data_IF_111380899982
#
_entry.id   IF_111380899982
#
_cell.length_a   1.000
_cell.length_b   1.000
_cell.length_c   1.000
_cell.angle_alpha   90.00
_cell.angle_beta   90.00
_cell.angle_gamma   90.00
#
_symmetry.space_group_name_H-M   'P 1'
#
loop_
_entity.id
_entity.type
_entity.pdbx_description
1 polymer ?
#
# COMPACT_ATOMS: atom_id res chain seq x y z
N UNK A 1 11.29 -38.18 1.86
CA UNK A 1 11.21 -36.43 1.47
C UNK A 1 10.83 -36.32 0.00
N UNK A 2 10.13 -36.05 -0.20
CA UNK A 2 9.18 -35.71 -1.49
C UNK A 2 9.88 -34.47 -2.23
N UNK A 3 10.85 -34.27 -3.49
CA UNK A 3 11.46 -33.16 -3.75
C UNK A 3 10.00 -32.59 -4.60
N UNK A 4 9.59 -31.37 -4.48
CA UNK A 4 8.45 -31.15 -5.04
C UNK A 4 9.58 -30.09 -6.46
N UNK A 5 9.21 -30.94 -7.67
CA UNK A 5 9.22 -30.50 -8.95
C UNK A 5 8.28 -29.43 -9.23
N UNK A 6 8.96 -27.95 -9.09
CA UNK A 6 8.36 -26.62 -9.70
C UNK A 6 8.30 -26.97 -10.99
N UNK A 7 7.50 -27.62 -11.69
CA UNK A 7 7.54 -27.80 -13.14
C UNK A 7 6.94 -25.90 -13.61
N UNK A 8 7.83 -25.33 -14.65
CA UNK A 8 7.48 -24.31 -14.74
C UNK A 8 6.49 -24.11 -15.90
N UNK A 9 5.61 -23.11 -15.77
CA UNK A 9 4.27 -23.27 -16.43
C UNK A 9 4.71 -22.89 -18.13
N UNK A 10 3.93 -23.27 -18.98
CA UNK A 10 3.64 -22.62 -20.25
C UNK A 10 3.04 -21.33 -20.33
N UNK A 11 3.60 -20.73 -21.35
CA UNK A 11 2.98 -19.48 -21.61
C UNK A 11 1.26 -19.89 -22.17
N UNK A 12 1.06 -20.78 -22.30
CA UNK A 12 -0.48 -21.10 -22.63
C UNK A 12 -1.05 -21.11 -21.01
N UNK A 13 -0.64 -22.06 -20.69
CA UNK A 13 -0.98 -22.08 -19.29
C UNK A 13 -0.89 -20.88 -18.27
N UNK A 14 -0.23 -20.28 -18.51
CA UNK A 14 -0.39 -18.99 -17.36
C UNK A 14 -1.02 -17.93 -18.26
N UNK A 15 -1.52 -17.84 -19.32
CA UNK A 15 -2.74 -17.21 -19.91
C UNK A 15 -3.72 -17.50 -19.20
N UNK A 16 -4.05 -18.52 -19.29
CA UNK A 16 -5.06 -19.50 -18.42
C UNK A 16 -5.08 -19.01 -17.51
N UNK A 17 -4.54 -19.26 -16.35
CA UNK A 17 -4.40 -18.93 -15.09
C UNK A 17 -4.65 -17.53 -14.81
N UNK A 18 -4.18 -16.57 -15.33
CA UNK A 18 -3.98 -15.29 -15.83
C UNK A 18 -5.71 -14.78 -15.74
N UNK A 19 -6.54 -15.50 -16.89
CA UNK A 19 -7.92 -14.63 -17.27
C UNK A 19 -8.40 -15.47 -15.87
N UNK A 20 -8.42 -16.74 -15.32
CA UNK A 20 -9.25 -17.51 -13.86
C UNK A 20 -8.68 -16.32 -13.19
N UNK A 21 -8.12 -15.70 -12.65
CA UNK A 21 -7.27 -14.70 -11.40
C UNK A 21 -8.25 -14.02 -11.62
N UNK A 22 -8.60 -13.32 -13.01
CA UNK A 22 -8.98 -11.65 -13.26
C UNK A 22 -10.90 -12.35 -12.85
N UNK A 23 -11.26 -13.78 -13.38
CA UNK A 23 -12.66 -13.82 -13.22
C UNK A 23 -13.33 -14.41 -11.73
N UNK A 24 -12.57 -14.57 -10.91
CA UNK A 24 -12.44 -14.88 -9.60
C UNK A 24 -12.14 -13.19 -8.71
N UNK A 25 -11.72 -12.75 -9.05
CA UNK A 25 -11.64 -11.14 -8.80
C UNK A 25 -12.37 -10.24 -8.71
N UNK A 26 -13.62 -10.57 -9.95
CA UNK A 26 -14.75 -9.87 -10.59
C UNK A 26 -15.60 -10.77 -9.34
N UNK A 27 -15.73 -11.84 -9.51
CA UNK A 27 -16.65 -12.56 -8.29
C UNK A 27 -16.70 -12.04 -7.42
N UNK A 28 -15.71 -12.13 -6.28
CA UNK A 28 -14.76 -11.74 -5.14
C UNK A 28 -15.42 -10.52 -4.63
N UNK A 29 -14.97 -9.39 -5.56
CA UNK A 29 -15.75 -8.07 -5.85
C UNK A 29 -17.09 -7.88 -5.54
N UNK A 30 -17.86 -8.48 -6.48
CA UNK A 30 -18.97 -8.43 -6.28
C UNK A 30 -19.85 -9.20 -4.69
N UNK A 31 -19.36 -10.31 -4.31
CA UNK A 31 -19.74 -10.77 -3.33
C UNK A 31 -19.41 -9.87 -1.67
N UNK A 32 -18.43 -9.29 -2.02
CA UNK A 32 -17.58 -8.20 -1.06
C UNK A 32 -18.51 -6.87 -0.97
N UNK A 33 -19.38 -6.52 -2.16
CA UNK A 33 -20.30 -5.25 -2.72
C UNK A 33 -21.68 -5.51 -1.19
N UNK A 34 -22.23 -6.70 -2.02
CA UNK A 34 -23.11 -7.29 -1.17
C UNK A 34 -23.38 -7.62 0.07
N UNK A 35 -21.81 -8.09 0.28
CA UNK A 35 -21.90 -8.62 2.22
C UNK A 35 -21.30 -7.02 2.53
N UNK A 36 -20.94 -6.06 2.05
CA UNK A 36 -21.03 -4.63 2.71
C UNK A 36 -22.05 -4.27 3.02
N UNK A 37 -23.59 -4.16 1.63
CA UNK A 37 -24.77 -3.43 1.64
C UNK A 37 -24.89 -4.29 3.07
N UNK A 38 -25.39 -5.21 3.26
CA UNK A 38 -25.54 -6.10 4.62
C UNK A 38 -25.20 -5.21 6.01
N UNK A 39 -23.91 -5.12 5.69
CA UNK A 39 -23.26 -4.99 7.11
C UNK A 39 -23.40 -3.21 7.28
N UNK A 40 -23.91 -2.75 6.30
CA UNK A 40 -24.57 -1.38 6.45
C UNK A 40 -25.38 -1.15 7.26
N UNK A 41 -26.33 -1.99 6.73
CA UNK A 41 -27.57 -2.01 7.48
C UNK A 41 -28.30 -2.48 8.60
N UNK A 42 -27.14 -3.31 8.67
CA UNK A 42 -27.69 -4.53 9.98
C UNK A 42 -26.10 -4.32 11.16
N UNK A 43 -25.08 -3.74 10.74
CA UNK A 43 -24.11 -3.61 11.69
C UNK A 43 -23.17 -4.83 11.71
N UNK A 44 -22.34 -4.76 12.00
CA UNK A 44 -21.20 -5.85 11.91
C UNK A 44 -21.85 -7.32 11.97
N UNK A 45 -20.92 -8.25 11.32
CA UNK A 45 -20.76 -9.85 11.08
C UNK A 45 -19.91 -10.10 11.49
N UNK A 46 -20.49 -11.62 12.11
CA UNK A 46 -19.79 -12.34 12.45
C UNK A 46 -19.57 -13.84 11.81
N UNK A 47 -18.76 -14.02 11.29
CA UNK A 47 -18.51 -15.21 10.65
C UNK A 47 -17.60 -16.48 10.68
N UNK A 48 -17.63 -17.35 12.00
CA UNK A 48 -16.57 -18.24 12.33
C UNK A 48 -15.88 -17.19 13.43
N UNK A 49 -14.17 -17.31 12.61
CA UNK A 49 -13.09 -16.69 13.71
C UNK A 49 -13.01 -15.04 12.74
N UNK A 50 -14.27 -14.30 12.21
CA UNK A 50 -13.89 -13.39 11.31
C UNK A 50 -14.55 -12.34 11.52
N UNK A 51 -14.93 -10.91 11.96
CA UNK A 51 -16.21 -10.06 12.23
C UNK A 51 -15.78 -9.03 10.68
N UNK A 52 -17.20 -8.70 10.29
CA UNK A 52 -17.17 -7.82 8.83
C UNK A 52 -17.58 -6.55 9.35
N UNK A 53 -16.79 -5.53 9.53
CA UNK A 53 -17.54 -4.27 10.06
C UNK A 53 -16.91 -3.01 9.36
N UNK A 54 -17.40 -2.03 9.44
CA UNK A 54 -16.99 -0.69 9.07
C UNK A 54 -16.18 -0.26 10.38
N UNK A 55 -14.57 -0.07 10.31
CA UNK A 55 -13.59 0.71 11.24
C UNK A 55 -13.65 1.75 10.54
N UNK A 56 -13.67 2.88 11.15
CA UNK A 56 -12.71 4.24 11.16
C UNK A 56 -11.38 4.12 11.36
N UNK A 57 -10.71 4.36 10.02
CA UNK A 57 -9.19 5.09 9.71
C UNK A 57 -9.16 6.44 10.18
N UNK A 58 -8.65 6.58 11.05
CA UNK A 58 -8.35 8.52 11.53
C UNK A 58 -6.92 8.43 10.61
N UNK A 59 -6.80 9.50 9.86
CA UNK A 59 -5.54 9.95 9.40
C UNK A 59 -5.39 11.40 9.79
N UNK A 60 -3.71 11.40 9.74
CA UNK A 60 -3.76 13.13 9.64
C UNK A 60 -2.93 14.06 8.66
N UNK A 61 -3.60 15.06 8.03
CA UNK A 61 -2.65 15.60 6.96
C UNK A 61 -1.99 16.70 7.25
N UNK A 62 -0.12 16.36 6.74
CA UNK A 62 0.51 17.01 6.76
C UNK A 62 0.94 18.23 5.95
N UNK A 63 0.29 18.62 4.79
CA UNK A 63 0.02 19.12 4.00
C UNK A 63 0.69 20.49 4.08
N UNK A 64 0.42 21.32 5.65
CA UNK A 64 0.62 22.87 5.40
C UNK A 64 1.92 22.67 6.07
N UNK A 65 2.70 23.32 5.08
CA UNK A 65 4.60 23.65 5.52
C UNK A 65 4.60 23.82 6.67
N UNK A 66 4.47 25.50 7.35
CA UNK A 66 4.73 25.70 8.31
C UNK A 66 3.94 24.98 9.95
N UNK A 67 2.92 24.39 9.53
CA UNK A 67 2.23 23.58 11.11
C UNK A 67 3.49 22.13 11.23
N UNK A 68 3.59 22.22 10.01
CA UNK A 68 4.72 20.72 9.90
C UNK A 68 6.05 21.23 10.64
N UNK A 69 6.65 22.38 10.28
CA UNK A 69 7.98 22.46 11.29
C UNK A 69 7.91 22.64 12.24
N UNK A 70 6.49 23.24 13.04
CA UNK A 70 6.15 23.68 13.74
C UNK A 70 6.31 22.23 14.87
N UNK A 71 4.94 21.19 14.64
CA UNK A 71 4.65 19.88 14.40
C UNK A 71 6.53 19.06 15.05
N UNK A 72 7.44 19.40 13.99
CA UNK A 72 8.77 18.93 14.52
C UNK A 72 9.73 19.30 15.17
N UNK A 73 9.32 20.56 15.57
CA UNK A 73 10.39 21.04 16.44
C UNK A 73 9.37 20.71 18.25
N UNK A 74 7.77 20.94 18.24
CA UNK A 74 7.59 20.13 19.33
C UNK A 74 8.01 19.35 19.64
N UNK A 75 7.95 18.04 18.81
CA UNK A 75 8.74 16.86 18.99
C UNK A 75 9.94 16.91 19.98
N UNK A 76 10.76 17.95 19.70
CA UNK A 76 12.13 18.05 20.07
C UNK A 76 12.26 18.99 21.54
N UNK A 77 11.29 19.72 21.60
CA UNK A 77 10.95 20.57 22.76
C UNK A 77 10.37 19.98 24.13
N UNK A 78 9.56 18.79 23.64
CA UNK A 78 8.73 18.10 24.13
C UNK A 78 9.66 16.16 24.94
N UNK A 79 10.96 16.29 24.07
CA UNK A 79 12.04 15.23 24.55
C UNK A 79 11.60 13.92 23.96
N UNK A 80 10.77 13.90 23.26
CA UNK A 80 10.76 12.97 22.61
C UNK A 80 11.56 12.32 21.21
N UNK A 81 12.04 13.03 20.66
CA UNK A 81 13.25 12.72 19.76
C UNK A 81 14.05 14.12 19.81
N UNK A 82 16.23 13.40 19.51
CA UNK A 82 16.94 14.37 18.85
C UNK A 82 16.66 14.62 17.49
N UNK A 83 16.38 13.95 17.09
CA UNK A 83 16.56 13.85 15.56
C UNK A 83 14.38 14.09 14.85
N UNK A 84 13.77 15.06 14.66
CA UNK A 84 12.66 14.91 14.48
C UNK A 84 12.61 14.37 12.79
N UNK A 85 13.53 14.59 11.93
CA UNK A 85 13.71 14.72 10.55
C UNK A 85 13.52 13.39 10.18
N UNK A 86 14.05 11.96 10.84
CA UNK A 86 14.26 10.76 10.82
C UNK A 86 12.57 10.34 10.46
N UNK A 87 11.52 10.78 11.02
CA UNK A 87 10.58 10.64 11.00
C UNK A 87 9.72 10.35 9.81
N UNK A 88 10.39 11.57 9.08
CA UNK A 88 9.77 12.17 7.80
C UNK A 88 10.09 11.79 6.10
N UNK A 89 9.34 10.86 5.72
CA UNK A 89 9.57 10.31 4.49
C UNK A 89 9.15 11.49 3.41
N UNK A 90 10.02 11.96 2.18
CA UNK A 90 9.67 12.15 1.54
C UNK A 90 9.38 11.20 -0.36
N UNK A 91 8.01 11.67 -0.50
CA UNK A 91 7.45 10.64 -1.52
C UNK A 91 8.07 10.76 -2.88
N UNK A 92 8.25 9.55 -3.66
CA UNK A 92 8.52 9.65 -5.32
C UNK A 92 8.23 10.61 -5.87
N UNK A 93 6.42 10.75 -5.70
CA UNK A 93 5.79 12.30 -6.76
C UNK A 93 6.46 13.24 -6.34
N UNK A 94 6.73 13.52 -5.05
CA UNK A 94 7.13 14.89 -4.75
C UNK A 94 7.90 15.24 -5.28
N UNK A 95 8.99 14.54 -5.14
CA UNK A 95 10.79 14.59 -5.66
C UNK A 95 10.86 14.63 -7.70
N UNK A 96 9.56 13.74 -8.25
CA UNK A 96 9.85 13.31 -9.39
C UNK A 96 8.89 15.40 -9.93
N UNK A 97 8.72 16.07 -9.28
CA UNK A 97 8.09 17.23 -9.50
C UNK A 97 9.37 18.70 -9.77
N UNK A 98 10.57 18.30 -9.58
CA UNK A 98 11.89 18.65 -9.32
C UNK A 98 12.79 18.28 -10.89
N UNK A 99 12.42 17.57 -11.13
CA UNK A 99 12.58 16.83 -12.66
C UNK A 99 14.23 16.70 -12.20
N UNK A 100 14.66 15.94 -10.94
CA UNK A 100 16.16 15.81 -10.46
C UNK A 100 16.99 14.16 -11.35
N UNK A 101 17.84 14.18 -11.72
CA UNK A 101 18.47 13.33 -12.74
C UNK A 101 18.78 12.30 -10.96
N UNK A 102 19.09 10.90 -11.68
CA UNK A 102 19.09 10.09 -10.40
C UNK A 102 21.19 10.11 -9.91
N UNK A 103 21.55 10.92 -10.55
CA UNK A 103 23.20 11.05 -10.12
C UNK A 103 23.12 12.32 -8.93
N UNK A 104 21.98 12.99 -9.47
CA UNK A 104 21.95 14.16 -8.32
C UNK A 104 21.25 13.33 -6.74
N UNK A 105 20.33 12.96 -6.78
CA UNK A 105 19.78 12.47 -6.05
C UNK A 105 20.16 11.26 -5.22
N UNK A 106 21.03 10.70 -5.63
CA UNK A 106 22.47 9.46 -5.28
C UNK A 106 23.33 10.40 -4.19
N UNK A 107 23.48 11.64 -3.95
CA UNK A 107 24.34 12.27 -3.11
C UNK A 107 23.38 12.29 -1.61
N UNK A 108 22.07 12.06 -1.67
CA UNK A 108 21.16 12.27 -0.45
C UNK A 108 20.78 11.52 -0.26
N UNK A 109 20.24 10.62 -1.00
CA UNK A 109 19.29 9.36 -0.69
C UNK A 109 20.06 7.63 -1.56
N UNK A 110 20.11 6.64 -0.89
CA UNK A 110 19.99 5.23 -1.25
C UNK A 110 19.12 4.47 -2.16
N UNK A 111 19.46 4.52 -3.50
CA UNK A 111 18.63 4.22 -4.43
C UNK A 111 18.07 2.29 -4.17
N UNK A 112 16.68 2.27 -4.19
CA UNK A 112 16.11 0.74 -4.06
C UNK A 112 15.22 0.75 -4.51
N UNK A 113 15.48 -0.42 -5.37
CA UNK A 113 14.80 -0.79 -6.73
C UNK A 113 13.96 -2.40 -6.05
N UNK A 114 12.78 -2.45 -6.74
CA UNK A 114 11.89 -3.41 -6.11
C UNK A 114 10.86 -3.67 -7.41
N UNK A 115 10.95 -4.87 -7.47
CA UNK A 115 10.05 -5.66 -8.59
C UNK A 115 8.89 -6.05 -8.24
N UNK A 116 7.72 -5.31 -8.70
CA UNK A 116 6.22 -5.65 -8.11
C UNK A 116 5.42 -6.55 -8.94
N UNK A 117 4.75 -7.73 -8.60
CA UNK A 117 3.85 -8.51 -9.97
C UNK A 117 2.89 -7.11 -10.11
N UNK A 118 2.31 -6.96 -11.05
CA UNK A 118 1.11 -5.65 -11.23
C UNK A 118 0.05 -6.58 -12.55
N UNK A 119 -0.76 -6.30 -12.41
CA UNK A 119 -1.70 -6.51 -13.41
C UNK A 119 -2.43 -5.58 -13.73
N UNK A 120 -2.07 -4.97 -15.01
CA UNK A 120 -2.43 -3.21 -15.21
C UNK A 120 -3.33 -3.62 -16.88
N UNK A 121 -3.84 -2.75 -17.32
CA UNK A 121 -4.45 -2.70 -18.74
C UNK A 121 -3.10 -2.04 -19.35
N UNK A 122 -3.04 -2.39 -20.90
CA UNK A 122 -1.99 -1.62 -21.54
C UNK A 122 -2.48 -0.05 -22.26
#
# INVERSE_FOLDING_TARGET
MATQTTSKLTEQQAIELSNEILRLEATVKEMKKQLKEYVEENGELVAGDTVWKFQQSVSWDFSESDKTKEFLKSLVIDGLTTDPYSVVTISKPKIDKFELDDDYLANFAKKKVSNRFVNRKK
#
